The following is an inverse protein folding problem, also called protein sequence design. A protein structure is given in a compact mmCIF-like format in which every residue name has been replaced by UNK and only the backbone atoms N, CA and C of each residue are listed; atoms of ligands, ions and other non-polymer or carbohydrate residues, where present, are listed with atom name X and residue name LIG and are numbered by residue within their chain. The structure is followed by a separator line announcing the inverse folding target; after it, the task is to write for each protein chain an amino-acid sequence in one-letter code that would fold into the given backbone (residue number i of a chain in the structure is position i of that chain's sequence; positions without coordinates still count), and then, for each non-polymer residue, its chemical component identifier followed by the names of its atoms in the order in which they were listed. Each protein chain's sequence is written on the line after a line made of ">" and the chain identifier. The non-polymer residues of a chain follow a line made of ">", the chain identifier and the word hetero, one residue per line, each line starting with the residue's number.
data_IF_909595427512
#
_entry.id   IF_909595427512
#
_cell.length_a   1.000
_cell.length_b   1.000
_cell.length_c   1.000
_cell.angle_alpha   90.00
_cell.angle_beta   90.00
_cell.angle_gamma   90.00
#
_symmetry.space_group_name_H-M   'P 1'
#
loop_
_entity.id
_entity.type
_entity.pdbx_description
1 polymer ?
#
# COMPACT_ATOMS: atom_id res chain seq x y z
N UNK A 1 -25.06 20.39 -12.05
CA UNK A 1 -24.66 18.60 -12.25
C UNK A 1 -23.98 18.14 -11.84
N UNK A 2 -24.31 16.71 -11.97
CA UNK A 2 -23.69 15.51 -11.71
C UNK A 2 -22.36 15.45 -11.40
N UNK A 3 -21.76 15.25 -12.90
CA UNK A 3 -19.91 16.12 -12.91
C UNK A 3 -19.72 17.02 -11.49
N UNK A 4 -19.38 18.11 -12.08
CA UNK A 4 -19.42 19.30 -10.94
C UNK A 4 -19.39 18.39 -9.10
N UNK A 5 -20.90 17.96 -8.80
CA UNK A 5 -20.72 17.49 -7.41
C UNK A 5 -20.20 16.64 -7.16
N UNK A 6 -19.80 15.57 -8.33
CA UNK A 6 -19.07 14.19 -7.76
C UNK A 6 -17.23 14.56 -7.59
N UNK A 7 -17.28 15.79 -8.70
CA UNK A 7 -15.67 16.35 -8.10
C UNK A 7 -14.95 16.99 -7.01
N UNK A 8 -16.31 17.63 -6.33
CA UNK A 8 -16.55 18.23 -5.39
C UNK A 8 -16.46 17.47 -4.14
N UNK A 9 -17.30 16.18 -4.32
CA UNK A 9 -17.18 15.04 -3.09
C UNK A 9 -16.11 14.82 -3.17
N UNK A 10 -15.04 14.52 -3.76
CA UNK A 10 -13.68 13.73 -3.68
C UNK A 10 -12.87 14.63 -3.09
N UNK A 11 -11.46 13.94 -2.48
CA UNK A 11 -10.46 14.19 -2.31
C UNK A 11 -9.26 15.16 -3.49
N UNK A 12 -9.02 15.77 -3.22
CA UNK A 12 -8.43 16.69 -3.33
C UNK A 12 -7.54 15.96 -5.08
N UNK A 13 -6.47 15.29 -4.05
CA UNK A 13 -5.71 14.13 -4.97
C UNK A 13 -6.24 13.07 -6.30
N UNK A 14 -7.36 13.01 -5.73
CA UNK A 14 -7.71 11.64 -6.78
C UNK A 14 -9.23 12.80 -7.87
N UNK A 15 -9.75 14.12 -7.63
CA UNK A 15 -10.18 15.00 -8.53
C UNK A 15 -9.04 15.48 -9.65
N UNK A 16 -7.66 15.63 -9.34
CA UNK A 16 -6.73 16.18 -9.82
C UNK A 16 -6.95 15.28 -11.19
N UNK A 17 -7.07 14.02 -11.04
CA UNK A 17 -7.15 13.38 -12.48
C UNK A 17 -8.56 13.33 -13.28
N UNK A 18 -9.42 14.01 -13.04
CA UNK A 18 -11.07 14.08 -13.72
C UNK A 18 -11.07 15.41 -13.94
N UNK A 19 -10.03 16.15 -13.35
CA UNK A 19 -10.44 17.70 -13.69
C UNK A 19 -10.52 18.11 -15.37
N UNK A 20 -9.97 17.12 -16.39
CA UNK A 20 -10.86 16.99 -17.71
C UNK A 20 -11.97 16.52 -18.51
N UNK A 21 -12.28 15.38 -17.20
CA UNK A 21 -12.93 14.57 -17.57
C UNK A 21 -14.30 15.30 -18.48
N UNK A 22 -15.13 15.29 -19.18
CA UNK A 22 -16.70 15.57 -19.35
C UNK A 22 -17.71 14.26 -19.23
N UNK A 23 -17.02 13.17 -19.07
CA UNK A 23 -17.90 12.48 -18.51
C UNK A 23 -18.12 11.79 -17.23
N UNK A 24 -19.37 11.88 -16.50
CA UNK A 24 -19.47 11.56 -15.00
C UNK A 24 -19.70 10.15 -14.85
N UNK A 25 -20.19 9.07 -15.56
CA UNK A 25 -20.07 7.47 -15.74
C UNK A 25 -18.59 6.95 -15.66
N UNK A 26 -17.44 7.45 -16.40
CA UNK A 26 -16.46 7.21 -15.92
C UNK A 26 -15.76 7.49 -14.46
N UNK A 27 -16.25 9.34 -14.69
CA UNK A 27 -15.67 9.58 -12.73
C UNK A 27 -16.61 8.71 -11.62
N UNK A 28 -17.51 8.33 -11.81
CA UNK A 28 -18.46 7.23 -11.08
C UNK A 28 -18.12 5.79 -10.85
N UNK A 29 -17.92 5.38 -11.85
CA UNK A 29 -17.21 4.04 -11.84
C UNK A 29 -15.71 3.95 -11.30
N UNK A 30 -14.92 5.01 -11.59
CA UNK A 30 -13.71 4.67 -11.14
C UNK A 30 -13.40 5.19 -9.71
N UNK A 31 -14.76 5.89 -8.96
CA UNK A 31 -15.25 5.91 -7.68
C UNK A 31 -15.32 4.80 -6.65
N UNK A 32 -16.18 4.31 -7.50
CA UNK A 32 -16.89 2.99 -6.99
C UNK A 32 -16.00 2.14 -6.58
N UNK A 33 -14.77 2.12 -8.00
CA UNK A 33 -13.64 0.98 -8.04
C UNK A 33 -12.31 1.57 -6.69
N UNK A 34 -12.52 2.82 -6.30
CA UNK A 34 -11.58 3.52 -5.60
C UNK A 34 -11.91 3.19 -4.06
N UNK A 35 -13.22 3.25 -4.15
CA UNK A 35 -13.52 3.40 -2.76
C UNK A 35 -15.00 1.45 -2.25
N UNK A 36 -13.80 0.83 -3.29
CA UNK A 36 -14.53 -0.56 -2.71
C UNK A 36 -13.46 -1.09 -1.82
N UNK A 37 -14.12 -1.81 -1.21
CA UNK A 37 -13.85 -2.44 0.08
C UNK A 37 -12.87 -3.52 -0.23
N UNK A 38 -12.26 -4.19 -1.44
CA UNK A 38 -11.49 -4.82 -1.90
C UNK A 38 -10.06 -4.01 -1.88
N UNK A 39 -10.49 -2.34 -2.67
CA UNK A 39 -9.13 -1.84 -3.15
C UNK A 39 -8.46 -1.50 -1.57
N UNK A 40 -9.70 -1.30 -0.56
CA UNK A 40 -9.32 -0.82 0.34
C UNK A 40 -8.97 -1.50 1.73
N UNK A 41 -8.63 -2.74 1.43
CA UNK A 41 -7.99 -3.71 2.05
C UNK A 41 -6.77 -3.65 1.60
N UNK A 42 -6.56 -3.93 0.16
CA UNK A 42 -5.07 -3.78 -0.25
C UNK A 42 -4.55 -2.71 -0.17
N UNK A 43 -5.16 -0.98 -0.24
CA UNK A 43 -4.35 -0.07 0.69
C UNK A 43 -3.77 -0.25 2.17
N UNK A 44 -4.81 -1.04 2.40
CA UNK A 44 -4.68 -1.33 4.51
C UNK A 44 -3.70 -2.09 4.27
N UNK A 45 -3.56 -2.93 4.26
CA UNK A 45 -1.99 -4.30 4.06
C UNK A 45 -1.28 -3.50 3.72
N UNK A 46 -1.03 -2.89 2.45
CA UNK A 46 -0.09 -2.30 1.96
C UNK A 46 0.28 -1.23 3.29
N UNK A 47 -0.69 -0.62 3.69
CA UNK A 47 0.34 0.17 4.53
C UNK A 47 1.04 -0.26 5.85
N UNK A 48 -0.10 -1.04 6.45
CA UNK A 48 0.57 -2.03 7.55
C UNK A 48 1.76 -2.76 7.35
N UNK A 49 2.19 -3.48 6.21
CA UNK A 49 3.48 -3.49 5.58
C UNK A 49 4.93 -2.16 5.89
N UNK A 50 4.44 -1.11 5.03
CA UNK A 50 5.19 -0.32 5.45
C UNK A 50 5.30 -0.01 6.89
N UNK A 51 4.32 0.39 7.86
CA UNK A 51 4.87 0.46 8.74
C UNK A 51 5.37 -0.77 9.68
N UNK A 52 5.25 -1.79 9.56
CA UNK A 52 5.80 -2.34 10.09
C UNK A 52 7.64 -2.29 9.70
N UNK A 53 7.87 -2.23 8.04
CA UNK A 53 9.26 -2.06 7.75
C UNK A 53 9.57 -0.72 8.49
N UNK A 54 9.07 0.39 8.61
CA UNK A 54 9.47 1.58 9.39
C UNK A 54 9.99 1.40 11.02
N UNK A 55 8.98 0.06 11.16
CA UNK A 55 9.48 0.13 12.90
C UNK A 55 10.50 -0.98 13.07
N UNK A 56 11.45 -1.22 12.08
CA UNK A 56 12.17 -2.34 12.39
C UNK A 56 13.40 -1.70 12.66
N UNK A 57 14.31 -2.27 13.60
CA UNK A 57 15.53 -1.75 13.86
C UNK A 57 16.45 -1.85 12.72
N UNK A 58 17.41 -0.40 12.44
CA UNK A 58 18.09 -0.04 11.33
C UNK A 58 18.91 -1.60 10.60
N UNK A 59 19.46 -2.43 11.72
CA UNK A 59 20.26 -3.55 11.49
C UNK A 59 19.15 -4.48 10.27
N UNK A 60 17.86 -4.27 10.19
CA UNK A 60 17.60 -5.01 9.43
C UNK A 60 17.18 -3.93 7.74
N UNK A 61 18.13 -2.86 7.48
CA UNK A 61 18.16 -2.13 6.56
C UNK A 61 17.87 -3.14 5.46
N UNK A 62 19.00 -4.53 4.99
CA UNK A 62 19.02 -5.07 3.62
C UNK A 62 17.29 -5.71 3.48
N UNK A 63 16.75 -5.89 4.74
CA UNK A 63 15.68 -6.83 4.15
C UNK A 63 14.08 -5.53 4.33
N UNK A 64 14.60 -4.22 4.75
CA UNK A 64 13.86 -3.28 4.68
C UNK A 64 13.69 -3.26 2.68
N UNK A 65 15.37 -2.87 2.36
CA UNK A 65 15.15 -2.44 0.80
C UNK A 65 14.41 -3.94 -0.04
N UNK A 66 14.87 -5.02 0.53
CA UNK A 66 14.46 -6.37 -0.02
C UNK A 66 12.85 -6.11 -0.62
N UNK A 67 12.04 -5.98 0.83
CA UNK A 67 10.87 -6.11 1.07
C UNK A 67 10.18 -5.17 -0.16
N UNK A 68 10.84 -4.13 0.37
CA UNK A 68 10.51 -3.02 -0.73
C UNK A 68 10.45 -2.88 -1.99
N UNK A 69 11.22 -3.76 -2.59
CA UNK A 69 11.91 -4.21 -4.04
C UNK A 69 10.71 -5.45 -4.27
N UNK A 70 9.81 -5.79 -3.82
CA UNK A 70 9.76 -7.12 -4.38
C UNK A 70 8.29 -7.05 -4.82
N UNK A 71 7.39 -7.41 -6.05
CA UNK A 71 7.24 -7.78 -7.23
C UNK A 71 6.25 -8.94 -7.10
N UNK A 72 4.81 -9.73 -6.72
CA UNK A 72 3.94 -8.74 -6.01
C UNK A 72 4.77 -8.02 -4.26
N UNK A 73 3.98 -6.77 -4.30
CA UNK A 73 4.55 -6.27 -2.94
C UNK A 73 3.87 -7.25 -1.70
N UNK A 74 4.71 -7.54 -0.54
CA UNK A 74 5.06 -8.40 0.24
C UNK A 74 3.58 -8.50 0.94
N UNK A 75 2.86 -9.46 1.54
CA UNK A 75 2.15 -8.99 2.72
C UNK A 75 3.08 -8.89 4.34
N UNK A 76 1.66 -8.85 5.06
CA UNK A 76 2.45 -8.68 6.71
C UNK A 76 2.68 -9.66 6.63
N UNK A 77 2.59 -10.69 6.67
CA UNK A 77 2.94 -12.47 7.14
C UNK A 77 4.54 -12.52 6.45
N UNK A 78 4.26 -11.97 5.21
CA UNK A 78 5.70 -12.70 4.41
C UNK A 78 6.59 -11.81 4.99
N UNK A 79 6.22 -10.63 4.95
CA UNK A 79 7.57 -9.68 5.32
C UNK A 79 7.94 -9.89 6.77
N UNK A 80 7.26 -10.12 8.06
CA UNK A 80 7.45 -11.14 9.47
C UNK A 80 8.65 -12.11 9.22
N UNK A 81 7.83 -13.27 8.41
CA UNK A 81 8.43 -14.38 8.20
C UNK A 81 9.74 -14.51 7.27
N UNK A 82 10.15 -13.44 6.46
CA UNK A 82 11.54 -12.95 6.10
C UNK A 82 12.53 -12.33 7.14
N UNK A 83 11.79 -11.79 7.78
CA UNK A 83 12.37 -10.96 9.12
C UNK A 83 13.21 -11.89 10.19
N UNK A 84 12.36 -13.20 10.98
CA UNK A 84 12.52 -13.76 11.49
C UNK A 84 13.32 -15.04 10.72
N UNK A 85 13.63 -14.84 9.61
CA UNK A 85 14.17 -15.97 9.14
C UNK A 85 15.80 -15.14 9.04
N UNK A 86 15.89 -13.66 8.88
CA UNK A 86 16.83 -12.87 8.62
C UNK A 86 18.08 -13.09 10.64
N UNK A 87 16.80 -12.83 10.99
CA UNK A 87 17.33 -12.65 12.41
C UNK A 87 18.22 -14.48 13.08
N UNK A 88 17.11 -15.21 12.61
CA UNK A 88 18.20 -16.78 13.28
C UNK A 88 19.30 -16.85 12.10
N UNK A 89 19.25 -16.26 10.85
CA UNK A 89 20.70 -16.13 10.31
C UNK A 89 21.96 -15.27 11.21
N UNK A 90 21.32 -14.55 11.58
CA UNK A 90 22.64 -13.57 12.29
C UNK A 90 22.70 -14.12 13.58
N UNK A 91 22.05 -14.39 14.20
CA UNK A 91 22.03 -15.14 15.53
C UNK A 91 23.26 -16.22 15.52
N UNK A 92 24.14 -15.72 16.52
CA UNK A 92 26.15 -16.45 16.72
C UNK A 92 25.12 -18.28 16.85
N UNK A 93 25.71 -18.99 16.18
CA UNK A 93 25.61 -20.32 16.58
C UNK A 93 26.03 -20.58 18.29
N UNK A 94 25.28 -21.05 18.85
CA UNK A 94 25.71 -21.82 19.98
C UNK A 94 26.81 -22.59 19.91
N UNK A 95 27.60 -22.28 20.77
CA UNK A 95 29.16 -23.10 21.42
C UNK A 95 28.75 -24.84 21.63
#
# INVERSE_FOLDING_TARGET
>A
MVRTWLINTMQSTISARYLFTNNAHLIWESLRKIYSAEIYAKIVDKTRVFQFLAGLNPDFEYARVHLLNRIPFPTLEEAHAYCLSDQSRRSPMPP
#
